data_IF_251856171463
#
_entry.id   IF_251856171463
#
_cell.length_a   1.000
_cell.length_b   1.000
_cell.length_c   1.000
_cell.angle_alpha   90.00
_cell.angle_beta   90.00
_cell.angle_gamma   90.00
#
_symmetry.space_group_name_H-M   'P 1'
#
loop_
_entity.id
_entity.type
_entity.pdbx_description
1 polymer ?
#
# COMPACT_ATOMS: atom_id res chain seq x y z
N UNK A 1 15.73 21.48 -17.97
CA UNK A 1 15.69 21.93 -17.01
C UNK A 1 15.03 21.34 -16.07
N UNK A 2 14.06 21.50 -15.74
CA UNK A 2 12.76 20.98 -15.11
C UNK A 2 12.48 19.47 -14.89
N UNK A 3 12.47 19.08 -16.56
CA UNK A 3 12.06 17.56 -16.60
C UNK A 3 13.28 16.50 -16.30
N UNK A 4 14.89 17.35 -16.26
CA UNK A 4 15.74 16.68 -15.60
C UNK A 4 15.43 17.01 -14.25
N UNK A 5 15.49 17.43 -13.52
CA UNK A 5 15.14 17.72 -11.74
C UNK A 5 13.70 16.71 -11.23
N UNK A 6 12.97 16.97 -12.56
CA UNK A 6 11.70 15.43 -12.42
C UNK A 6 12.30 13.84 -12.30
N UNK A 7 13.28 14.02 -13.21
CA UNK A 7 14.30 12.36 -13.24
C UNK A 7 14.88 12.34 -11.76
N UNK A 8 15.96 13.68 -11.54
CA UNK A 8 16.36 13.38 -10.36
C UNK A 8 15.48 13.16 -9.37
N UNK A 9 14.36 13.68 -8.74
CA UNK A 9 13.54 13.73 -7.70
C UNK A 9 12.63 12.28 -7.91
N UNK A 10 12.30 11.76 -8.67
CA UNK A 10 11.42 11.05 -8.69
C UNK A 10 11.71 9.70 -9.54
N UNK A 11 12.93 9.84 -10.33
CA UNK A 11 13.36 9.03 -11.23
C UNK A 11 14.93 7.94 -11.12
N UNK A 12 14.66 6.91 -10.96
CA UNK A 12 16.28 6.01 -11.49
C UNK A 12 16.66 6.33 -12.45
N UNK A 13 16.83 7.25 -13.70
CA UNK A 13 16.83 7.73 -14.68
C UNK A 13 18.22 7.89 -14.79
N UNK A 14 18.72 8.62 -13.20
CA UNK A 14 20.10 9.39 -12.83
C UNK A 14 20.55 8.83 -11.61
N UNK A 15 20.88 7.48 -11.32
CA UNK A 15 20.41 6.67 -9.99
C UNK A 15 21.56 7.16 -9.08
N UNK A 16 22.60 7.73 -9.56
CA UNK A 16 24.18 8.39 -8.41
C UNK A 16 23.30 9.95 -7.97
N UNK A 17 22.64 10.49 -8.89
CA UNK A 17 22.25 11.59 -8.72
C UNK A 17 20.61 11.90 -7.78
N UNK A 18 19.70 10.83 -8.33
CA UNK A 18 18.89 10.45 -7.29
C UNK A 18 19.43 10.07 -5.97
N UNK A 19 19.98 8.78 -5.91
CA UNK A 19 20.83 8.75 -4.09
C UNK A 19 21.83 9.52 -3.55
N UNK A 20 22.21 10.50 -4.31
CA UNK A 20 22.98 12.23 -3.30
C UNK A 20 21.53 12.72 -3.26
N UNK A 21 21.08 13.38 -4.10
CA UNK A 21 19.94 13.72 -3.58
C UNK A 21 18.78 13.51 -2.17
N UNK A 22 18.75 12.30 -2.44
CA UNK A 22 18.21 11.64 -1.85
C UNK A 22 18.43 11.40 -0.16
N UNK A 23 19.88 11.37 0.24
CA UNK A 23 20.33 11.07 1.21
C UNK A 23 20.81 12.34 1.70
N UNK A 24 20.75 13.34 0.97
CA UNK A 24 21.04 15.01 1.48
C UNK A 24 19.75 15.39 2.00
N UNK A 25 18.45 15.11 1.56
CA UNK A 25 17.19 15.55 2.21
C UNK A 25 16.95 14.92 3.40
N UNK A 26 17.23 13.48 3.15
CA UNK A 26 17.21 12.31 4.66
C UNK A 26 18.36 13.22 5.31
N UNK A 27 19.70 13.16 5.30
CA UNK A 27 20.27 13.95 6.28
C UNK A 27 19.33 15.10 6.95
N UNK A 28 19.11 15.91 6.08
CA UNK A 28 18.94 17.42 6.80
C UNK A 28 17.34 17.12 7.76
N UNK A 29 16.76 16.06 6.86
CA UNK A 29 15.76 15.72 7.89
C UNK A 29 16.52 15.35 9.54
N UNK A 30 17.18 14.18 9.69
CA UNK A 30 17.21 13.77 10.74
C UNK A 30 18.72 14.77 11.29
N UNK A 31 18.94 16.18 11.05
CA UNK A 31 20.19 16.80 11.52
C UNK A 31 18.78 17.88 12.12
N UNK A 32 17.58 18.05 12.02
CA UNK A 32 16.65 19.04 12.38
C UNK A 32 15.92 17.99 13.26
N UNK A 33 15.77 16.64 13.33
CA UNK A 33 15.11 16.47 14.62
C UNK A 33 16.64 16.39 15.64
N UNK A 34 17.47 15.62 15.19
CA UNK A 34 18.08 15.19 16.20
C UNK A 34 18.96 16.78 17.08
N UNK A 35 18.76 17.86 16.51
CA UNK A 35 18.62 18.99 17.00
C UNK A 35 17.52 19.81 17.72
N UNK A 36 16.83 19.47 17.64
CA UNK A 36 14.94 19.71 18.08
C UNK A 36 14.96 18.53 19.44
N UNK A 37 15.64 17.41 19.60
CA UNK A 37 15.65 16.47 20.63
C UNK A 37 16.82 17.31 21.26
N UNK A 38 18.01 17.71 20.93
CA UNK A 38 18.95 18.20 21.88
C UNK A 38 19.17 19.46 22.95
N UNK A 39 17.92 20.37 22.03
CA UNK A 39 17.45 21.34 22.29
C UNK A 39 16.32 21.49 23.86
N UNK A 40 15.82 20.27 23.53
CA UNK A 40 15.09 20.05 24.97
C UNK A 40 15.65 19.58 26.51
N UNK A 41 17.17 19.22 26.26
CA UNK A 41 18.02 18.70 27.38
C UNK A 41 17.84 19.85 28.11
N UNK A 42 18.14 19.69 29.90
CA UNK A 42 18.00 20.91 30.51
C UNK A 42 19.13 21.49 30.88
N UNK A 43 20.29 21.36 30.44
CA UNK A 43 21.72 21.72 30.17
C UNK A 43 22.08 22.22 29.22
N UNK A 44 21.17 22.51 28.07
CA UNK A 44 21.81 22.91 26.28
C UNK A 44 21.76 24.13 26.91
N UNK A 45 23.49 24.69 27.12
CA UNK A 45 23.80 26.34 26.50
C UNK A 45 23.95 26.78 25.88
N UNK A 46 23.05 27.20 25.38
CA UNK A 46 22.86 28.77 24.20
C UNK A 46 24.43 28.83 23.55
N UNK A 47 25.00 29.17 24.32
CA UNK A 47 26.81 29.58 24.28
C UNK A 47 27.61 28.61 23.34
N UNK A 48 27.21 27.24 23.75
CA UNK A 48 27.94 25.90 23.24
C UNK A 48 26.97 25.54 22.10
N UNK A 49 25.82 26.01 21.71
CA UNK A 49 24.66 25.70 20.62
C UNK A 49 25.05 26.27 19.45
N UNK A 50 25.93 27.63 19.03
CA UNK A 50 25.80 27.99 17.89
C UNK A 50 26.41 27.40 16.58
N UNK A 51 27.33 26.48 17.05
CA UNK A 51 27.54 25.85 16.00
C UNK A 51 26.13 24.42 15.45
N UNK A 52 25.63 24.00 16.14
CA UNK A 52 24.25 22.93 16.11
C UNK A 52 23.16 23.82 15.65
N UNK A 53 23.00 25.11 15.82
CA UNK A 53 22.17 25.95 15.40
C UNK A 53 22.64 26.48 13.79
N UNK A 54 23.91 26.62 13.85
CA UNK A 54 24.30 26.37 12.32
C UNK A 54 24.24 25.40 11.27
N UNK A 55 23.70 24.11 11.99
CA UNK A 55 23.62 23.62 11.01
C UNK A 55 22.00 23.06 11.06
N UNK A 56 20.98 23.40 11.89
CA UNK A 56 19.57 22.92 11.91
C UNK A 56 19.39 24.25 10.68
N UNK A 57 19.66 25.56 10.86
CA UNK A 57 19.63 26.59 9.68
C UNK A 57 20.12 25.41 8.49
N UNK A 58 20.69 25.42 8.26
CA UNK A 58 21.77 25.08 6.92
C UNK A 58 21.11 23.87 6.80
N UNK A 59 20.11 23.01 7.49
CA UNK A 59 19.09 21.81 6.89
C UNK A 59 17.73 22.35 6.52
N UNK A 60 17.52 23.41 7.43
CA UNK A 60 15.94 23.84 7.22
C UNK A 60 16.60 24.68 5.77
N UNK A 61 17.43 25.43 5.10
CA UNK A 61 17.63 25.59 4.07
C UNK A 61 17.66 25.00 3.03
N UNK A 62 17.91 23.57 3.13
CA UNK A 62 17.86 22.49 2.44
C UNK A 62 16.40 21.86 2.05
N UNK A 63 15.75 21.61 3.32
CA UNK A 63 14.50 21.23 3.08
C UNK A 63 13.36 22.45 2.77
N UNK A 64 14.01 23.77 2.87
CA UNK A 64 13.30 25.16 2.08
C UNK A 64 13.27 24.72 0.25
N UNK A 65 14.68 24.54 0.42
CA UNK A 65 15.12 24.40 -1.31
C UNK A 65 14.39 23.12 -1.80
N UNK A 66 14.30 21.99 -1.32
CA UNK A 66 13.33 20.98 -1.51
C UNK A 66 11.75 21.32 -1.84
N UNK A 67 11.66 22.03 -0.77
CA UNK A 67 10.17 22.41 -0.86
C UNK A 67 9.70 23.27 -2.11
N UNK A 68 10.28 24.03 -2.30
CA UNK A 68 10.08 25.17 -3.69
C UNK A 68 10.72 23.89 -4.95
N UNK A 69 11.78 23.25 -5.26
CA UNK A 69 11.96 22.16 -6.14
C UNK A 69 11.05 20.84 -6.25
N UNK A 70 9.64 20.73 -5.55
CA UNK A 70 9.21 19.95 -5.65
C UNK A 70 7.81 20.64 -6.18
N UNK A 71 7.37 21.65 -5.50
CA UNK A 71 6.60 22.54 -6.68
C UNK A 71 6.27 22.40 -8.14
N UNK A 72 8.17 23.67 -8.05
CA UNK A 72 8.46 23.36 -9.20
C UNK A 72 7.98 22.60 -10.33
N UNK A 73 8.35 21.65 -10.18
CA UNK A 73 8.77 20.04 -10.68
C UNK A 73 7.33 19.88 -11.15
N UNK A 74 6.31 19.71 -10.10
CA UNK A 74 4.83 19.22 -10.35
C UNK A 74 4.38 18.96 -11.53
N UNK A 75 4.01 20.01 -11.94
CA UNK A 75 3.51 20.33 -13.37
C UNK A 75 4.02 18.83 -14.44
N UNK A 76 5.00 18.05 -14.51
CA UNK A 76 5.61 17.33 -15.43
C UNK A 76 4.84 16.34 -14.81
N UNK A 77 4.11 16.07 -13.76
CA UNK A 77 3.73 14.68 -13.90
C UNK A 77 2.00 14.81 -13.66
N UNK A 78 1.43 15.83 -14.26
CA UNK A 78 -0.05 16.20 -14.14
C UNK A 78 -0.37 16.77 -15.54
N UNK A 79 0.49 16.36 -16.36
CA UNK A 79 0.05 17.43 -17.81
C UNK A 79 -0.98 17.78 -18.43
N UNK A 80 -2.25 17.16 -18.01
CA UNK A 80 -3.28 17.86 -18.34
C UNK A 80 -3.75 18.83 -17.72
N UNK A 81 -3.70 18.79 -16.46
CA UNK A 81 -4.27 20.16 -15.37
C UNK A 81 -3.91 21.63 -15.60
N UNK A 82 -3.03 21.85 -16.50
CA UNK A 82 -2.17 23.64 -16.45
C UNK A 82 -1.38 23.84 -14.71
N UNK A 83 -0.54 24.33 -15.45
CA UNK A 83 0.36 24.40 -14.03
C UNK A 83 0.67 24.73 -13.00
N UNK A 84 -0.53 25.94 -12.61
CA UNK A 84 -0.62 26.43 -11.39
C UNK A 84 -1.68 25.56 -10.69
N UNK A 85 -2.94 24.64 -11.40
CA UNK A 85 -3.31 23.73 -10.54
C UNK A 85 -2.57 22.38 -10.43
N UNK A 86 -1.29 22.32 -10.68
CA UNK A 86 -0.76 21.06 -10.45
C UNK A 86 -0.04 21.58 -9.17
N UNK A 87 0.48 23.00 -9.38
CA UNK A 87 0.80 23.22 -8.12
C UNK A 87 0.52 23.29 -6.74
N UNK A 88 -1.02 24.22 -7.27
CA UNK A 88 -2.01 24.38 -5.91
C UNK A 88 -2.18 22.88 -5.25
N UNK A 89 -2.37 21.74 -6.37
CA UNK A 89 -2.66 20.07 -5.79
C UNK A 89 -1.50 19.87 -5.24
N UNK A 90 0.12 20.00 -5.19
CA UNK A 90 0.60 19.71 -4.27
C UNK A 90 0.72 20.27 -2.89
N UNK A 91 0.73 21.90 -2.91
CA UNK A 91 0.51 22.32 -1.71
C UNK A 91 -0.79 21.46 -0.82
N UNK A 92 -1.58 21.17 -1.05
CA UNK A 92 -3.24 20.25 -0.79
C UNK A 92 -2.80 18.86 -0.40
N UNK A 93 -1.79 18.48 -1.21
CA UNK A 93 -1.42 17.06 -0.96
C UNK A 93 -0.64 17.03 0.41
N UNK A 94 -1.20 15.47 1.48
CA UNK A 94 -0.95 15.73 2.60
C UNK A 94 0.75 16.05 2.59
N UNK A 95 1.54 15.35 1.91
CA UNK A 95 3.02 15.43 2.02
C UNK A 95 3.33 17.01 1.84
N UNK A 96 2.97 17.90 0.82
CA UNK A 96 2.45 19.22 0.87
C UNK A 96 2.45 19.85 1.53
N UNK A 97 1.63 19.52 2.63
CA UNK A 97 1.11 20.41 4.15
C UNK A 97 1.99 19.82 4.82
N UNK A 98 3.03 18.68 5.12
CA UNK A 98 4.04 18.13 5.88
C UNK A 98 5.30 19.28 5.43
N UNK A 99 5.33 18.82 3.81
CA UNK A 99 6.79 19.47 3.29
C UNK A 99 6.66 21.35 3.80
N UNK A 100 5.19 21.87 3.74
CA UNK A 100 4.94 23.42 4.13
C UNK A 100 5.24 23.21 6.01
N UNK A 101 4.43 22.68 6.13
CA UNK A 101 4.63 22.76 8.02
C UNK A 101 6.03 23.03 8.58
N UNK A 102 6.78 21.50 7.99
CA UNK A 102 7.97 21.52 8.68
C UNK A 102 8.99 22.30 8.26
N UNK A 103 9.21 23.84 7.18
CA UNK A 103 9.61 24.71 7.12
C UNK A 103 9.05 26.22 7.14
N UNK A 104 7.93 26.12 7.82
CA UNK A 104 6.94 27.30 8.33
C UNK A 104 7.91 28.03 9.06
N UNK A 105 7.97 27.43 10.11
CA UNK A 105 8.93 28.24 11.70
C UNK A 105 9.59 29.09 11.16
N UNK A 106 10.73 27.92 10.74
CA UNK A 106 12.33 29.14 10.03
C UNK A 106 11.98 30.15 9.14
N UNK A 107 10.49 30.32 8.65
CA UNK A 107 10.20 31.17 7.52
C UNK A 107 9.82 32.49 8.21
N UNK A 108 8.74 32.38 9.41
CA UNK A 108 8.20 32.88 10.56
C UNK A 108 9.54 33.93 11.24
N UNK A 109 9.89 32.52 11.83
CA UNK A 109 11.31 33.24 12.62
C UNK A 109 11.88 34.45 11.85
N UNK A 110 12.53 35.15 10.78
CA UNK A 110 12.94 35.70 9.90
C UNK A 110 12.18 36.98 9.96
N UNK A 111 10.54 36.73 10.23
CA UNK A 111 10.05 38.62 10.60
C UNK A 111 9.85 38.77 11.88
N UNK A 112 9.31 37.54 12.82
CA UNK A 112 9.27 37.32 13.86
C UNK A 112 9.36 35.88 14.86
N UNK A 113 10.52 36.50 15.90
CA UNK A 113 10.99 35.18 17.18
C UNK A 113 9.71 34.76 17.20
N UNK A 114 10.06 32.90 16.82
CA UNK A 114 9.15 31.79 17.08
C UNK A 114 9.37 31.22 18.38
N UNK A 115 8.75 30.43 19.09
CA UNK A 115 8.88 29.79 20.15
C UNK A 115 9.68 28.33 19.93
N UNK A 116 10.47 27.70 20.57
CA UNK A 116 11.18 27.16 20.30
C UNK A 116 10.52 25.41 19.93
N UNK A 117 9.13 25.17 21.09
CA UNK A 117 8.66 24.25 20.74
C UNK A 117 7.92 23.83 19.61
N UNK A 118 7.71 24.66 18.71
CA UNK A 118 7.04 25.28 17.07
C UNK A 118 8.06 24.55 15.99
N UNK A 119 9.59 24.60 15.83
CA UNK A 119 10.33 23.95 15.68
C UNK A 119 10.46 22.37 15.94
N UNK A 120 10.69 22.47 17.28
CA UNK A 120 10.54 21.04 17.64
C UNK A 120 9.11 20.06 16.87
N UNK A 121 7.60 20.39 16.75
CA UNK A 121 6.76 19.87 16.05
C UNK A 121 6.58 20.10 14.89
N UNK A 122 7.25 21.08 13.84
CA UNK A 122 8.16 20.94 12.98
C UNK A 122 8.86 19.76 12.65
N UNK A 123 10.43 19.92 13.57
CA UNK A 123 11.09 18.79 13.51
C UNK A 123 10.20 17.26 13.29
N UNK A 124 9.21 16.70 14.31
CA UNK A 124 8.63 15.99 14.53
C UNK A 124 7.57 15.98 12.79
N UNK A 125 6.84 16.98 12.83
CA UNK A 125 6.33 16.75 11.06
C UNK A 125 7.14 16.46 10.02
N UNK A 126 8.76 16.52 9.79
CA UNK A 126 9.27 16.35 9.04
C UNK A 126 9.81 14.98 9.03
N UNK A 127 9.46 14.04 9.83
CA UNK A 127 9.21 12.47 9.62
C UNK A 127 8.36 12.12 8.73
N UNK A 128 7.44 12.58 8.72
CA UNK A 128 6.42 11.92 7.59
C UNK A 128 7.00 12.23 6.22
N UNK A 129 8.17 12.81 5.91
CA UNK A 129 8.98 13.22 4.77
C UNK A 129 9.46 11.64 4.53
N UNK A 130 10.32 11.02 5.67
CA UNK A 130 10.52 9.81 4.99
C UNK A 130 9.13 8.76 4.28
N UNK A 131 8.46 8.63 4.29
CA UNK A 131 7.02 7.54 3.68
C UNK A 131 7.83 7.81 1.92
N UNK A 132 8.34 9.12 1.43
CA UNK A 132 9.00 9.15 -0.12
C UNK A 132 9.73 8.74 -0.16
N UNK A 133 10.73 8.32 1.01
CA UNK A 133 12.15 7.95 0.86
C UNK A 133 12.54 6.42 1.01
N UNK A 134 11.21 6.00 1.87
CA UNK A 134 10.97 4.18 2.38
C UNK A 134 10.09 3.55 1.82
N UNK A 135 10.23 3.10 0.50
CA UNK A 135 9.57 1.88 -0.27
C UNK A 135 8.44 0.87 0.89
N UNK A 136 9.19 1.00 1.61
CA UNK A 136 8.49 0.00 2.77
C UNK A 136 7.00 0.73 3.40
N UNK A 137 7.04 2.47 3.42
CA UNK A 137 6.44 3.04 4.53
C UNK A 137 5.49 3.40 2.98
N UNK A 138 5.37 3.03 2.30
CA UNK A 138 3.94 2.98 1.22
C UNK A 138 3.22 1.95 1.14
N UNK A 139 4.06 0.84 1.27
CA UNK A 139 3.45 -0.69 1.77
C UNK A 139 2.24 -0.60 2.47
N UNK A 140 2.57 0.16 4.05
CA UNK A 140 2.04 0.34 5.26
C UNK A 140 0.86 1.02 4.65
N UNK A 141 0.95 2.17 3.89
CA UNK A 141 0.02 2.92 4.04
C UNK A 141 -1.01 1.95 2.70
N UNK A 142 -0.82 1.48 1.54
CA UNK A 142 -1.44 0.90 1.39
C UNK A 142 -2.46 -0.04 1.45
N UNK A 143 -2.12 -1.09 2.26
CA UNK A 143 -2.13 -1.98 3.50
C UNK A 143 -3.49 -1.22 4.31
N UNK A 144 -3.13 -0.23 4.90
CA UNK A 144 -4.19 0.67 5.32
C UNK A 144 -4.90 1.03 4.75
N UNK A 145 -4.85 1.52 3.79
CA UNK A 145 -5.66 2.08 2.96
C UNK A 145 -7.11 1.13 2.53
N UNK A 146 -6.25 -0.25 1.79
CA UNK A 146 -7.22 -1.06 1.60
C UNK A 146 -7.43 -1.87 2.51
N UNK A 147 -7.02 -2.23 3.10
CA UNK A 147 -7.69 -2.75 5.02
C UNK A 147 -8.93 -1.69 5.62
N UNK A 148 -9.14 -0.63 5.18
CA UNK A 148 -9.59 0.73 6.23
C UNK A 148 -10.79 0.47 6.82
N UNK A 149 -11.56 -0.14 5.52
CA UNK A 149 -13.07 -0.51 6.26
C UNK A 149 -13.09 -2.15 7.23
N UNK A 150 -11.96 -2.97 7.24
CA UNK A 150 -12.33 -3.70 8.41
C UNK A 150 -11.05 -3.38 9.92
N UNK A 151 -10.39 -2.48 9.51
CA UNK A 151 -9.59 -1.81 10.52
C UNK A 151 -10.88 -0.50 11.13
N UNK A 152 -11.54 0.01 10.38
CA UNK A 152 -12.71 0.97 10.92
C UNK A 152 -13.76 0.02 11.75
N UNK A 153 -13.80 -0.90 11.32
CA UNK A 153 -14.79 -1.96 11.94
C UNK A 153 -14.30 -2.76 13.52
N UNK A 154 -13.43 -2.84 13.03
CA UNK A 154 -12.86 -3.80 14.48
C UNK A 154 -12.52 -2.47 15.54
N UNK A 155 -11.70 -0.95 15.05
CA UNK A 155 -11.90 0.18 16.20
C UNK A 155 -13.08 0.42 16.73
N UNK A 156 -14.54 0.49 15.65
CA UNK A 156 -15.43 0.53 16.41
C UNK A 156 -15.55 -0.63 17.77
N UNK A 157 -15.82 -1.66 16.88
CA UNK A 157 -16.22 -2.76 18.62
C UNK A 157 -14.96 -2.34 19.44
N UNK A 158 -13.88 -2.45 19.33
CA UNK A 158 -12.96 -2.09 20.59
C UNK A 158 -13.47 -1.24 21.29
N UNK A 159 -14.08 0.41 20.56
CA UNK A 159 -14.48 1.45 21.35
C UNK A 159 -15.55 0.94 22.30
N UNK A 160 -16.17 -0.04 21.94
CA UNK A 160 -17.70 0.07 22.41
C UNK A 160 -17.40 -0.91 23.71
N UNK A 161 -16.44 -2.11 23.69
CA UNK A 161 -15.93 -2.92 24.46
C UNK A 161 -15.15 -1.74 25.90
N UNK A 162 -14.28 -0.98 25.25
CA UNK A 162 -13.52 -0.31 26.11
C UNK A 162 -14.36 0.83 26.93
N UNK A 163 -15.26 0.72 26.57
CA UNK A 163 -16.88 1.73 27.13
C UNK A 163 -17.51 1.01 27.96
N UNK A 164 -17.68 -0.32 27.45
CA UNK A 164 -18.27 -1.25 28.57
C UNK A 164 -17.83 -1.77 29.50
N UNK A 165 -16.25 -2.23 29.67
CA UNK A 165 -15.79 -2.44 30.42
C UNK A 165 -15.61 -1.39 31.42
N UNK A 166 -14.99 -0.01 31.38
CA UNK A 166 -14.79 0.92 31.90
C UNK A 166 -16.40 1.22 32.92
N UNK A 167 -17.23 1.34 32.22
CA UNK A 167 -18.58 1.21 33.04
C UNK A 167 -18.92 0.06 33.59
N UNK A 168 -18.68 -0.82 33.17
CA UNK A 168 -19.06 -2.43 34.34
C UNK A 168 -17.62 -2.28 34.93
N UNK A 169 -16.51 -1.94 35.40
CA UNK A 169 -16.08 -1.67 36.10
C UNK A 169 -15.92 -0.78 37.46
N UNK A 170 -16.30 0.35 36.92
CA UNK A 170 -16.67 1.47 37.74
C UNK A 170 -17.62 0.76 38.73
N UNK A 171 -18.80 0.20 38.38
CA UNK A 171 -19.85 -0.02 39.31
C UNK A 171 -19.43 -0.91 40.25
N UNK A 172 -18.61 -1.78 39.96
CA UNK A 172 -18.36 -2.67 40.63
C UNK A 172 -17.07 -2.19 41.93
N UNK A 173 -15.65 -1.32 41.57
CA UNK A 173 -14.94 -0.86 42.03
C UNK A 173 -14.90 -0.16 42.72
N UNK A 174 -16.18 1.57 42.25
CA UNK A 174 -15.85 2.77 42.62
C UNK A 174 -16.34 2.44 44.52
N UNK A 175 -17.09 1.93 44.82
CA UNK A 175 -17.29 1.78 46.26
C UNK A 175 -15.90 1.35 47.31
N UNK A 176 -15.27 0.08 46.73
CA UNK A 176 -14.37 -0.37 47.39
C UNK A 176 -13.09 0.37 47.14
N UNK A 177 -13.14 1.44 45.92
CA UNK A 177 -11.45 2.42 45.45
C UNK A 177 -12.43 3.53 44.89
N UNK A 178 -13.00 4.70 45.68
CA UNK A 178 -13.72 5.68 45.15
C UNK A 178 -12.22 6.63 44.70
N UNK A 179 -11.28 6.23 45.23
CA UNK A 179 -9.87 7.49 44.34
C UNK A 179 -9.20 6.75 42.76
N UNK A 180 -9.54 5.27 42.61
CA UNK A 180 -8.92 4.88 41.52
C UNK A 180 -9.94 4.87 40.76
N UNK A 181 -11.18 4.38 40.89
CA UNK A 181 -11.73 4.48 40.25
C UNK A 181 -13.25 5.58 40.36
N UNK A 182 -13.10 7.14 40.49
CA UNK A 182 -13.46 7.64 40.37
C UNK A 182 -14.84 8.20 39.83
N UNK A 183 -14.71 7.99 38.19
CA UNK A 183 -15.39 8.19 37.29
C UNK A 183 -15.29 7.35 36.16
N UNK A 184 -15.81 6.95 34.97
CA UNK A 184 -16.10 6.17 33.90
C UNK A 184 -14.65 6.57 33.34
N UNK A 185 -14.88 7.68 32.53
CA UNK A 185 -13.27 8.31 31.94
C UNK A 185 -12.41 8.05 32.50
N UNK A 186 -12.15 7.81 34.16
CA UNK A 186 -10.75 7.53 34.56
C UNK A 186 -10.85 5.95 34.72
N UNK A 187 -12.03 5.03 34.99
CA UNK A 187 -12.55 3.67 34.36
C UNK A 187 -12.03 3.56 32.61
N UNK A 188 -12.10 4.37 31.90
CA UNK A 188 -11.20 3.73 30.52
C UNK A 188 -10.00 4.07 30.46
N UNK A 189 -9.49 4.96 31.07
CA UNK A 189 -8.20 4.13 31.29
C UNK A 189 -7.56 2.88 31.46
N UNK A 190 -7.86 2.64 32.75
CA UNK A 190 -7.64 1.23 33.14
C UNK A 190 -8.25 0.19 32.27
N UNK A 191 -8.99 0.44 31.43
CA UNK A 191 -9.79 -0.55 30.80
C UNK A 191 -8.86 -0.26 28.96
N UNK A 192 -8.61 0.55 28.83
CA UNK A 192 -7.06 0.94 27.83
C UNK A 192 -5.76 0.37 28.60
N UNK A 193 -5.37 0.31 29.65
CA UNK A 193 -4.25 0.06 29.73
C UNK A 193 -4.59 -1.62 29.83
N UNK A 194 -5.32 -2.45 30.40
CA UNK A 194 -5.54 -3.70 30.61
C UNK A 194 -5.96 -4.07 29.60
N UNK A 195 -6.62 -3.87 28.35
CA UNK A 195 -7.18 -4.68 26.91
C UNK A 195 -5.98 -4.41 26.05
N UNK A 196 -4.82 -3.59 26.05
CA UNK A 196 -4.34 -2.81 25.45
C UNK A 196 -2.72 -3.90 26.20
N UNK A 197 -3.20 -4.71 27.36
CA UNK A 197 -2.14 -5.49 27.47
C UNK A 197 -0.62 -4.95 27.95
N UNK A 198 -0.88 -3.44 28.31
CA UNK A 198 0.00 -2.90 29.05
C UNK A 198 0.52 -2.71 30.54
N UNK A 199 -0.98 -2.91 31.39
CA UNK A 199 -0.93 -3.07 32.78
C UNK A 199 0.02 -2.17 33.57
N UNK A 200 0.36 -0.70 33.56
CA UNK A 200 0.99 0.34 34.56
C UNK A 200 1.17 -0.14 35.62
N UNK A 201 0.16 -1.09 36.45
CA UNK A 201 -0.29 -1.36 38.08
C UNK A 201 -0.91 0.14 38.64
N UNK A 202 -1.23 0.98 37.97
CA UNK A 202 -1.46 2.14 38.92
C UNK A 202 -2.67 1.94 39.52
N UNK A 203 -3.67 1.17 38.58
CA UNK A 203 -5.36 0.62 38.75
C UNK A 203 -5.35 -0.85 38.56
N UNK A 204 -6.05 -1.38 39.35
CA UNK A 204 -6.57 -2.78 39.88
C UNK A 204 -8.00 -2.97 40.51
N UNK A 205 -9.00 -3.66 39.53
CA UNK A 205 -9.73 -4.03 40.60
C UNK A 205 -9.24 -5.24 41.82
N UNK A 206 -10.00 -4.86 43.46
CA UNK A 206 -9.78 -5.34 44.42
C UNK A 206 -10.64 -6.31 44.53
N UNK A 207 -11.94 -6.21 43.78
CA UNK A 207 -13.29 -7.60 44.56
C UNK A 207 -13.15 -8.32 43.76
N UNK A 208 -14.04 -9.66 44.82
CA UNK A 208 -13.41 -10.64 43.74
C UNK A 208 -14.09 -10.62 42.68
N UNK A 209 -15.60 -9.59 42.09
CA UNK A 209 -16.52 -9.70 40.86
C UNK A 209 -15.49 -8.94 40.11
N UNK A 210 -15.06 -7.72 40.24
CA UNK A 210 -14.22 -6.81 39.93
C UNK A 210 -12.96 -7.80 39.11
N UNK A 211 -12.58 -8.10 39.77
CA UNK A 211 -11.27 -9.48 39.31
C UNK A 211 -11.92 -10.43 38.50
N UNK A 212 -13.05 -10.67 38.65
CA UNK A 212 -13.28 -11.54 37.35
C UNK A 212 -13.85 -11.08 35.87
N UNK A 213 -14.10 -9.55 36.23
CA UNK A 213 -14.74 -8.97 35.16
C UNK A 213 -13.45 -8.56 34.26
N UNK A 214 -12.78 -8.29 35.22
CA UNK A 214 -10.76 -7.79 34.52
C UNK A 214 -10.40 -9.32 34.02
N UNK A 215 -10.75 -10.26 34.35
CA UNK A 215 -10.28 -11.22 33.66
C UNK A 215 -10.99 -11.54 32.63
N UNK A 216 -11.91 -11.53 32.26
CA UNK A 216 -13.31 -11.59 31.17
C UNK A 216 -12.63 -10.56 30.12
N UNK A 217 -12.30 -9.55 30.17
CA UNK A 217 -12.21 -7.99 30.03
C UNK A 217 -10.45 -8.39 29.31
N UNK A 218 -9.62 -9.00 30.28
CA UNK A 218 -8.33 -9.47 29.51
C UNK A 218 -8.43 -10.01 28.56
N UNK A 219 -9.56 -11.26 28.57
CA UNK A 219 -9.40 -12.10 27.51
C UNK A 219 -9.78 -11.91 25.85
N UNK A 220 -11.13 -10.48 26.09
CA UNK A 220 -11.34 -10.02 25.24
C UNK A 220 -10.62 -8.73 24.41
N UNK A 221 -9.41 -8.31 25.42
CA UNK A 221 -8.78 -7.21 24.85
C UNK A 221 -7.77 -8.25 23.94
N UNK A 222 -6.71 -9.29 24.35
CA UNK A 222 -6.48 -9.71 23.61
C UNK A 222 -6.93 -10.23 22.16
N UNK A 223 -7.96 -10.94 22.38
CA UNK A 223 -8.63 -11.40 21.46
C UNK A 223 -8.93 -10.49 20.33
N UNK A 224 -8.96 -9.28 20.95
CA UNK A 224 -9.85 -8.07 20.13
C UNK A 224 -8.95 -7.01 19.05
N UNK A 225 -7.47 -7.23 19.74
CA UNK A 225 -6.10 -6.33 19.04
C UNK A 225 -5.76 -7.50 17.91
N UNK A 226 -5.99 -8.73 18.19
CA UNK A 226 -5.77 -9.65 17.44
C UNK A 226 -6.13 -9.67 15.43
N UNK A 227 -7.53 -9.39 16.09
CA UNK A 227 -8.00 -8.63 14.76
C UNK A 227 -7.68 -7.99 13.86
N UNK A 228 -7.48 -6.42 14.35
CA UNK A 228 -6.45 -5.86 13.12
C UNK A 228 -5.11 -6.18 12.60
N UNK A 229 -4.27 -6.80 13.84
CA UNK A 229 -3.16 -7.31 13.59
C UNK A 229 -2.85 -8.13 12.53
N UNK A 230 -4.10 -9.33 12.19
CA UNK A 230 -4.27 -10.32 11.36
C UNK A 230 -4.45 -9.86 10.30
N UNK A 231 -5.55 -8.84 10.28
CA UNK A 231 -5.91 -7.91 8.75
C UNK A 231 -4.86 -7.25 8.11
N UNK A 232 -3.84 -6.84 9.13
CA UNK A 232 -2.71 -6.32 8.40
C UNK A 232 -2.11 -6.86 8.02
N UNK A 233 -1.64 -8.23 8.50
CA UNK A 233 -0.72 -9.19 8.54
C UNK A 233 -1.14 -9.92 6.94
N UNK A 234 -2.20 -9.99 6.94
CA UNK A 234 -3.26 -10.59 5.70
C UNK A 234 -2.79 -9.94 4.45
N UNK A 235 -3.25 -8.39 5.02
CA UNK A 235 -3.03 -7.05 4.15
C UNK A 235 -1.40 -7.38 3.68
N UNK A 236 -0.46 -7.04 4.12
CA UNK A 236 0.61 -7.10 3.99
C UNK A 236 1.22 -8.65 3.14
N UNK A 237 1.05 -9.69 3.56
CA UNK A 237 1.33 -10.93 3.03
C UNK A 237 0.35 -10.86 1.48
N UNK A 238 -0.65 -10.33 1.01
CA UNK A 238 -1.59 -9.83 -0.22
C UNK A 238 -0.77 -8.69 -1.22
N UNK A 239 0.03 -8.01 -0.86
CA UNK A 239 0.52 -7.02 -0.82
C UNK A 239 2.10 -7.23 -1.42
N UNK A 240 2.71 -8.15 -0.09
CA UNK A 240 4.10 -8.39 -1.00
C UNK A 240 3.84 -9.44 -2.19
N UNK A 241 3.06 -10.16 -2.24
CA UNK A 241 2.59 -11.50 -3.10
C UNK A 241 2.40 -10.65 -4.88
N UNK A 242 1.78 -9.46 -4.63
CA UNK A 242 2.15 -8.67 -5.83
C UNK A 242 3.07 -8.38 -6.64
N UNK A 243 4.00 -7.10 -5.72
CA UNK A 243 5.30 -6.82 -5.83
C UNK A 243 5.93 -7.52 -6.03
N UNK A 244 5.58 -9.31 -5.29
CA UNK A 244 7.31 -10.70 -6.16
C UNK A 244 6.87 -10.92 -7.48
N UNK A 245 5.64 -10.91 -8.34
CA UNK A 245 5.06 -10.95 -9.29
C UNK A 245 5.91 -10.02 -10.52
N UNK A 246 7.41 -10.00 -10.29
CA UNK A 246 7.95 -9.70 -11.95
C UNK A 246 7.69 -10.00 -12.64
N UNK A 247 7.21 -9.76 -13.79
CA UNK A 247 7.00 -10.39 -15.27
C UNK A 247 8.51 -10.30 -16.02
N UNK A 248 9.17 -11.98 -15.18
CA UNK A 248 10.33 -11.78 -15.62
C UNK A 248 11.09 -13.05 -16.43
N UNK A 249 11.60 -12.50 -17.51
CA UNK A 249 11.50 -13.51 -18.83
C UNK A 249 11.82 -15.27 -18.31
N UNK A 250 11.98 -15.67 -17.08
CA UNK A 250 11.66 -16.91 -16.53
C UNK A 250 10.99 -17.26 -16.86
N UNK A 251 9.67 -16.27 -16.29
CA UNK A 251 7.95 -16.45 -16.15
C UNK A 251 7.80 -16.71 -17.05
N UNK A 252 8.11 -15.81 -18.42
CA UNK A 252 7.22 -16.34 -19.62
C UNK A 252 7.43 -17.23 -19.90
N UNK A 253 8.67 -17.81 -19.80
CA UNK A 253 9.46 -18.70 -20.43
C UNK A 253 8.85 -19.92 -20.18
N UNK A 254 8.13 -20.01 -18.83
CA UNK A 254 7.56 -21.19 -18.51
C UNK A 254 6.06 -21.73 -18.86
N UNK A 255 5.48 -20.82 -19.62
CA UNK A 255 4.52 -21.29 -20.24
C UNK A 255 4.56 -21.44 -21.72
N UNK A 256 4.22 -23.14 -22.21
CA UNK A 256 4.54 -24.02 -23.03
C UNK A 256 4.31 -23.37 -24.05
N UNK A 257 3.67 -22.22 -24.58
CA UNK A 257 3.27 -21.25 -25.63
C UNK A 257 4.26 -20.78 -26.17
N UNK A 258 5.20 -20.29 -25.26
CA UNK A 258 6.40 -19.48 -25.50
C UNK A 258 7.93 -20.35 -25.66
N UNK A 259 7.76 -21.53 -25.09
CA UNK A 259 8.55 -21.96 -25.63
C UNK A 259 9.66 -22.39 -26.32
N UNK A 260 9.06 -21.71 -27.66
CA UNK A 260 10.14 -22.12 -28.57
C UNK A 260 10.53 -20.95 -29.26
N UNK A 261 10.61 -19.59 -28.55
CA UNK A 261 10.96 -18.81 -28.80
C UNK A 261 12.19 -18.18 -28.60
N UNK A 262 12.63 -17.17 -29.58
CA UNK A 262 14.28 -17.28 -28.42
C UNK A 262 14.25 -15.79 -27.45
N UNK A 263 15.46 -15.25 -27.17
CA UNK A 263 15.67 -14.67 -25.66
C UNK A 263 14.83 -13.30 -26.33
N UNK A 264 15.47 -12.70 -27.41
CA UNK A 264 14.62 -11.41 -27.45
C UNK A 264 13.28 -11.17 -27.99
N UNK A 265 12.60 -12.68 -28.70
CA UNK A 265 11.26 -12.40 -28.69
C UNK A 265 10.55 -12.56 -27.49
N UNK A 266 11.59 -13.20 -26.54
CA UNK A 266 10.78 -13.50 -25.24
C UNK A 266 10.61 -12.17 -24.37
N UNK A 267 12.25 -11.61 -24.28
CA UNK A 267 12.21 -10.00 -23.77
C UNK A 267 10.69 -9.28 -24.19
N UNK A 268 10.75 -9.11 -25.90
CA UNK A 268 9.71 -8.43 -26.28
C UNK A 268 8.11 -8.63 -25.84
N UNK A 269 7.89 -10.19 -25.86
CA UNK A 269 6.84 -10.68 -25.23
C UNK A 269 6.79 -10.29 -23.89
N UNK A 270 7.75 -10.36 -22.89
CA UNK A 270 7.67 -10.04 -21.91
C UNK A 270 7.48 -8.36 -20.85
N UNK A 271 7.65 -7.79 -21.92
CA UNK A 271 7.17 -6.39 -21.60
C UNK A 271 5.75 -6.05 -22.31
N UNK A 272 5.12 -6.73 -22.90
CA UNK A 272 3.83 -6.56 -22.79
C UNK A 272 2.65 -7.03 -22.03
N UNK A 273 3.40 -8.15 -21.50
CA UNK A 273 2.83 -9.24 -20.58
C UNK A 273 2.25 -8.10 -19.13
N UNK A 274 1.13 -8.26 -18.70
CA UNK A 274 0.62 -7.15 -17.18
C UNK A 274 0.06 -8.53 -16.59
N UNK A 275 1.35 -8.09 -15.02
CA UNK A 275 0.88 -9.02 -14.36
C UNK A 275 -0.85 -9.04 -13.34
N UNK A 276 -1.10 -9.76 -13.07
CA UNK A 276 -2.68 -9.70 -13.00
C UNK A 276 -2.60 -11.22 -11.38
N UNK A 277 -3.15 -10.69 -10.29
CA UNK A 277 -3.42 -11.30 -9.12
C UNK A 277 -4.73 -11.59 -9.05
N UNK A 278 -5.54 -12.59 -8.77
CA UNK A 278 -6.61 -13.24 -8.65
C UNK A 278 -7.52 -13.93 -7.27
N UNK A 279 -8.07 -13.60 -6.84
CA UNK A 279 -8.47 -14.45 -5.88
C UNK A 279 -9.36 -15.42 -5.68
N UNK A 280 -9.38 -16.80 -5.17
CA UNK A 280 -10.17 -18.08 -5.45
C UNK A 280 -12.10 -17.34 -5.42
N UNK A 281 -12.75 -18.02 -6.23
CA UNK A 281 -14.18 -17.61 -6.60
C UNK A 281 -14.47 -15.99 -7.18
N UNK A 282 -13.27 -15.83 -7.66
CA UNK A 282 -13.70 -14.70 -8.58
C UNK A 282 -14.17 -14.79 -10.27
N UNK A 283 -14.92 -14.17 -10.50
CA UNK A 283 -15.19 -14.17 -12.29
C UNK A 283 -14.21 -13.30 -12.81
N UNK A 284 -13.59 -14.28 -13.86
CA UNK A 284 -12.43 -13.41 -14.72
C UNK A 284 -12.98 -12.63 -16.13
N UNK A 285 -13.71 -13.22 -16.52
CA UNK A 285 -14.08 -13.51 -17.57
C UNK A 285 -15.92 -14.00 -17.97
N UNK A 286 -16.66 -13.31 -18.33
CA UNK A 286 -18.24 -13.55 -18.41
C UNK A 286 -18.65 -13.79 -19.67
N UNK A 287 -19.36 -14.74 -20.09
CA UNK A 287 -19.58 -15.58 -21.15
C UNK A 287 -20.24 -13.65 -22.23
N UNK A 288 -20.26 -13.39 -23.18
CA UNK A 288 -21.06 -12.50 -24.13
C UNK A 288 -20.34 -11.15 -23.96
N UNK A 289 -19.38 -10.93 -22.98
CA UNK A 289 -18.88 -9.69 -22.71
C UNK A 289 -17.43 -9.51 -24.28
N UNK A 290 -17.31 -8.22 -24.19
CA UNK A 290 -16.26 -7.60 -25.35
C UNK A 290 -14.88 -8.77 -24.82
N UNK A 291 -14.20 -8.93 -26.04
CA UNK A 291 -13.01 -9.83 -25.82
C UNK A 291 -11.71 -8.89 -25.71
N UNK A 292 -11.25 -8.29 -24.55
CA UNK A 292 -10.26 -6.98 -24.55
C UNK A 292 -8.81 -7.52 -24.06
N UNK A 293 -8.47 -8.93 -23.36
CA UNK A 293 -7.12 -9.63 -23.51
C UNK A 293 -7.37 -11.00 -23.82
N UNK A 294 -6.02 -11.91 -23.57
CA UNK A 294 -5.77 -12.94 -23.28
C UNK A 294 -5.25 -13.33 -22.07
N UNK A 295 -5.43 -14.39 -21.03
CA UNK A 295 -4.10 -14.76 -20.41
C UNK A 295 -4.03 -16.09 -19.61
N UNK A 296 -2.50 -15.86 -19.29
CA UNK A 296 -1.47 -17.08 -18.66
C UNK A 296 -1.92 -17.49 -17.51
N UNK A 297 -1.74 -19.16 -17.07
CA UNK A 297 -1.59 -19.17 -15.82
C UNK A 297 -0.63 -19.86 -15.35
N UNK A 298 -0.31 -19.03 -14.56
CA UNK A 298 1.05 -18.85 -13.81
C UNK A 298 1.46 -19.51 -12.59
N UNK A 299 0.30 -19.85 -12.00
CA UNK A 299 0.12 -20.34 -10.70
C UNK A 299 -1.48 -20.11 -10.33
N UNK A 300 -2.00 -21.31 -9.70
CA UNK A 300 -3.77 -21.46 -9.90
C UNK A 300 -4.40 -22.48 -10.67
N UNK A 301 -5.65 -22.75 -10.07
CA UNK A 301 -6.63 -23.12 -11.17
C UNK A 301 -7.48 -22.47 -11.19
N UNK A 302 -8.11 -22.27 -12.75
CA UNK A 302 -9.39 -21.70 -13.25
C UNK A 302 -10.10 -22.50 -13.80
N UNK A 303 -11.85 -22.59 -13.84
CA UNK A 303 -12.60 -23.53 -13.66
C UNK A 303 -13.26 -22.67 -15.24
N UNK A 304 -13.52 -23.45 -16.13
CA UNK A 304 -14.55 -22.97 -17.47
C UNK A 304 -15.78 -23.25 -17.42
N UNK A 305 -16.71 -22.57 -16.87
CA UNK A 305 -17.91 -22.59 -16.91
C UNK A 305 -18.77 -23.20 -18.47
N UNK A 306 -18.72 -24.31 -18.33
CA UNK A 306 -19.22 -25.15 -19.69
C UNK A 306 -20.51 -26.30 -19.26
N UNK A 307 -21.41 -26.18 -19.99
CA UNK A 307 -22.07 -27.58 -19.67
C UNK A 307 -22.24 -28.81 -20.46
N UNK A 308 -22.25 -29.87 -20.51
CA UNK A 308 -22.59 -30.09 -18.94
C UNK A 308 -21.30 -30.09 -17.74
N UNK A 309 -20.08 -30.45 -18.55
CA UNK A 309 -18.99 -30.89 -17.91
C UNK A 309 -17.83 -29.67 -17.53
N UNK A 310 -17.72 -28.95 -16.75
CA UNK A 310 -16.49 -28.02 -16.53
C UNK A 310 -15.25 -28.54 -16.84
N UNK A 311 -14.44 -27.41 -17.38
CA UNK A 311 -13.16 -27.79 -17.98
C UNK A 311 -11.85 -26.90 -17.15
N UNK A 312 -10.97 -27.61 -16.57
CA UNK A 312 -10.25 -27.08 -15.38
C UNK A 312 -8.62 -27.07 -15.93
N UNK A 313 -8.55 -25.40 -15.80
CA UNK A 313 -7.31 -25.40 -17.14
C UNK A 313 -6.26 -24.55 -15.62
N UNK A 314 -4.65 -25.31 -15.75
CA UNK A 314 -3.91 -25.11 -14.45
C UNK A 314 -2.97 -24.47 -14.88
N UNK A 315 -2.11 -24.41 -14.28
CA UNK A 315 -0.37 -23.75 -14.21
C UNK A 315 0.36 -24.26 -15.76
N UNK A 316 0.44 -23.06 -16.55
CA UNK A 316 0.66 -23.48 -18.20
C UNK A 316 -0.03 -23.31 -19.05
N UNK A 317 -1.55 -23.40 -18.48
CA UNK A 317 -2.57 -22.99 -19.50
C UNK A 317 -2.97 -21.56 -19.96
N UNK A 318 -3.27 -21.56 -20.47
CA UNK A 318 -3.88 -20.06 -21.03
C UNK A 318 -5.60 -20.07 -21.34
N UNK A 319 -5.95 -19.22 -21.58
CA UNK A 319 -7.71 -18.73 -21.85
C UNK A 319 -7.71 -17.46 -22.63
N UNK A 320 -9.22 -17.73 -23.40
CA UNK A 320 -9.57 -16.13 -23.70
C UNK A 320 -9.00 -15.61 -25.34
N UNK A 321 -8.14 -16.74 -25.31
CA UNK A 321 -7.65 -16.82 -27.14
C UNK A 321 -8.95 -16.94 -28.49
N UNK A 322 -9.52 -17.18 -28.19
CA UNK A 322 -10.83 -17.86 -29.06
C UNK A 322 -11.83 -16.49 -29.59
N UNK A 323 -11.96 -16.02 -28.45
CA UNK A 323 -12.85 -14.70 -28.71
C UNK A 323 -12.04 -13.48 -29.45
N UNK A 324 -10.67 -13.35 -29.00
CA UNK A 324 -9.68 -12.73 -29.57
C UNK A 324 -9.48 -13.03 -31.12
N UNK A 325 -9.06 -13.93 -31.68
CA UNK A 325 -8.78 -14.67 -32.78
C UNK A 325 -9.97 -14.19 -33.34
N UNK A 326 -11.03 -15.03 -33.15
CA UNK A 326 -12.44 -14.96 -33.76
C UNK A 326 -13.32 -13.67 -34.08
N UNK A 327 -12.59 -12.51 -33.16
CA UNK A 327 -13.32 -11.59 -33.12
C UNK A 327 -15.04 -11.46 -33.04
N UNK A 328 -15.10 -12.66 -32.13
CA UNK A 328 -16.48 -12.67 -31.46
C UNK A 328 -16.38 -12.19 -29.44
N UNK A 329 -17.47 -12.73 -29.12
CA UNK A 329 -17.81 -11.79 -27.42
C UNK A 329 -17.41 -13.05 -27.23
N UNK A 330 -16.89 -13.03 -25.98
CA UNK A 330 -16.24 -14.08 -25.27
C UNK A 330 -17.23 -15.31 -25.29
N UNK A 331 -16.92 -16.50 -25.18
CA UNK A 331 -17.98 -17.95 -25.00
C UNK A 331 -17.85 -18.84 -24.06
N UNK A 332 -17.39 -18.20 -22.77
CA UNK A 332 -17.78 -18.89 -21.89
C UNK A 332 -17.45 -17.83 -20.56
N UNK A 333 -18.13 -18.24 -19.25
CA UNK A 333 -18.00 -17.70 -18.09
C UNK A 333 -16.48 -18.52 -17.45
N UNK A 334 -15.74 -17.54 -16.82
CA UNK A 334 -14.48 -18.37 -16.33
C UNK A 334 -14.60 -17.68 -15.00
N UNK A 335 -14.37 -19.07 -14.03
CA UNK A 335 -14.20 -18.20 -12.22
C UNK A 335 -12.53 -18.89 -11.77
N UNK A 336 -12.02 -18.44 -10.81
CA UNK A 336 -10.80 -19.13 -10.20
C UNK A 336 -11.84 -20.05 -9.05
N UNK A 337 -10.47 -21.10 -9.38
CA UNK A 337 -11.04 -22.33 -8.31
C UNK A 337 -10.21 -22.04 -6.90
N UNK A 338 -8.79 -21.56 -7.35
CA UNK A 338 -7.74 -21.01 -6.12
C UNK A 338 -7.46 -19.83 -6.64
N UNK A 339 -6.49 -19.64 -5.26
CA UNK A 339 -6.00 -17.92 -5.83
C UNK A 339 -4.97 -17.90 -7.17
N UNK A 340 -5.22 -17.23 -7.93
CA UNK A 340 -4.31 -17.34 -9.50
C UNK A 340 -3.36 -16.33 -9.34
N UNK A 341 -2.42 -16.89 -10.57
CA UNK A 341 -1.41 -15.66 -10.64
C UNK A 341 -1.35 -15.37 -11.82
N UNK A 342 -1.57 -14.85 -13.07
CA UNK A 342 -2.36 -14.18 -14.34
C UNK A 342 -1.21 -13.96 -15.20
N UNK A 343 -0.78 -14.05 -16.74
CA UNK A 343 0.10 -12.61 -17.42
C UNK A 343 -1.41 -12.47 -17.99
N UNK A 344 -1.71 -10.99 -18.40
CA UNK A 344 -2.49 -10.52 -19.35
C UNK A 344 -1.62 -10.21 -20.42
N UNK A 345 -2.17 -10.64 -21.82
CA UNK A 345 -2.41 -9.73 -22.96
C UNK A 345 -3.57 -9.03 -23.15
N UNK A 346 -3.28 -7.92 -23.68
CA UNK A 346 -4.31 -6.81 -24.13
C UNK A 346 -4.56 -7.17 -25.65
N UNK A 347 -5.70 -7.14 -25.84
CA UNK A 347 -6.00 -7.37 -27.65
C UNK A 347 -5.34 -6.67 -28.59
N UNK A 348 -5.00 -5.10 -28.21
CA UNK A 348 -3.83 -4.43 -29.17
C UNK A 348 -2.38 -5.03 -29.41
N UNK A 349 -2.26 -5.94 -27.81
CA UNK A 349 -0.79 -5.75 -27.51
C UNK A 349 -0.69 -7.60 -28.79
N UNK A 350 -1.71 -8.85 -28.16
CA UNK A 350 -1.91 -9.73 -29.09
C UNK A 350 -1.61 -9.64 -30.21
N UNK A 351 -2.94 -8.18 -31.19
CA UNK A 351 -2.80 -8.76 -32.66
C UNK A 351 -1.06 -8.27 -33.14
N UNK A 352 -0.75 -7.47 -32.44
CA UNK A 352 1.09 -6.56 -32.61
C UNK A 352 1.64 -8.31 -32.49
N UNK A 353 1.28 -8.90 -31.84
CA UNK A 353 2.52 -10.15 -31.15
C UNK A 353 2.30 -11.24 -32.55
N UNK A 354 0.95 -11.69 -32.87
CA UNK A 354 1.12 -12.44 -33.47
C UNK A 354 0.67 -12.14 -34.74
N UNK A 355 1.06 -10.82 -35.25
CA UNK A 355 1.51 -10.94 -36.86
C UNK A 355 2.70 -10.54 -36.89
N UNK A 356 3.50 -10.03 -35.58
CA UNK A 356 5.25 -10.69 -35.82
C UNK A 356 5.71 -12.03 -35.39
N UNK A 357 4.89 -12.83 -35.12
CA UNK A 357 5.56 -13.75 -34.66
C UNK A 357 4.66 -15.14 -35.13
N UNK A 358 4.51 -15.40 -36.32
CA UNK A 358 3.82 -16.37 -37.10
C UNK A 358 3.55 -17.99 -36.17
N UNK A 359 4.40 -18.77 -36.05
CA UNK A 359 4.68 -19.53 -35.41
C UNK A 359 3.97 -19.50 -34.13
N UNK A 360 3.97 -18.71 -33.75
CA UNK A 360 2.67 -18.10 -32.14
C UNK A 360 1.49 -18.13 -32.66
N UNK A 361 1.33 -17.60 -33.24
CA UNK A 361 -0.23 -17.86 -34.09
C UNK A 361 -0.89 -19.17 -34.33
N UNK A 362 0.26 -19.96 -35.23
CA UNK A 362 -0.47 -20.94 -36.19
C UNK A 362 -0.64 -21.78 -34.27
N UNK A 363 -0.07 -22.16 -33.64
CA UNK A 363 0.03 -22.39 -32.35
C UNK A 363 -1.45 -22.34 -31.43
N UNK A 364 -1.53 -20.97 -31.15
CA UNK A 364 -3.18 -20.49 -30.94
C UNK A 364 -4.28 -20.07 -31.45
N UNK A 365 -4.54 -20.66 -33.18
CA UNK A 365 -4.96 -20.88 -33.82
C UNK A 365 -5.52 -22.63 -33.65
N UNK A 366 -4.44 -23.52 -33.59
CA UNK A 366 -4.93 -25.00 -33.18
C UNK A 366 -5.69 -25.13 -32.40
N UNK A 367 -4.99 -24.44 -31.46
CA UNK A 367 -5.77 -24.56 -29.92
C UNK A 367 -7.06 -23.82 -29.44
N UNK A 368 -7.12 -22.59 -30.66
CA UNK A 368 -8.21 -22.10 -30.50
C UNK A 368 -9.89 -23.31 -31.20
N UNK A 369 -9.30 -23.40 -32.49
CA UNK A 369 -10.32 -24.66 -33.01
C UNK A 369 -10.67 -25.96 -32.30
N UNK A 370 -9.60 -26.22 -31.63
CA UNK A 370 -9.31 -27.45 -30.74
C UNK A 370 -10.86 -27.04 -29.75
N UNK A 371 -10.69 -26.07 -29.07
CA UNK A 371 -11.58 -25.73 -27.94
C UNK A 371 -12.97 -25.06 -28.64
N UNK A 372 -12.73 -24.30 -29.62
CA UNK A 372 -14.19 -24.10 -30.50
C UNK A 372 -15.17 -25.30 -30.76
N UNK A 373 -14.40 -26.62 -31.33
CA UNK A 373 -15.00 -27.69 -31.06
C UNK A 373 -15.68 -28.74 -29.88
N UNK A 374 -14.75 -28.16 -28.65
CA UNK A 374 -15.34 -28.60 -27.89
C UNK A 374 -16.46 -27.82 -27.10
N UNK A 375 -16.43 -26.65 -27.58
CA UNK A 375 -17.71 -25.60 -27.09
C UNK A 375 -18.81 -25.69 -28.32
N UNK A 376 -18.70 -25.86 -29.09
CA UNK A 376 -19.62 -26.48 -30.35
C UNK A 376 -20.25 -27.62 -30.02
N UNK A 377 -19.43 -28.83 -29.75
CA UNK A 377 -20.46 -29.70 -29.18
C UNK A 377 -21.50 -29.72 -28.29
N UNK A 378 -22.66 -28.97 -28.81
CA UNK A 378 -23.87 -29.23 -28.10
C UNK A 378 -25.29 -28.65 -29.14
N UNK A 379 -26.19 -28.63 -29.12
CA UNK A 379 -27.35 -28.41 -29.89
C UNK A 379 -27.61 -26.53 -29.36
N UNK A 380 -28.30 -25.90 -29.58
CA UNK A 380 -29.30 -25.05 -28.97
C UNK A 380 -30.83 -25.50 -28.34
N UNK A 381 -30.65 -24.98 -27.37
CA UNK A 381 -31.83 -25.41 -26.64
C UNK A 381 -32.77 -24.32 -25.91
#
# INVERSE_FOLDING_TARGET
>A
MRAQINQILYSDAQPVAHVLVKSLFLLAVGIVVTVAMVETLPNFDRATGSFIYNFQEAALVVLTVEFFLRIWVEPEKTAPAGELVSRIAYLKSPLGVVDFLAVLPAWVNLVHSVDLHWFELAAALSLFKLSRYVPALSLVANVVMRQGRSIFAALVVLSILLVFAATVIYFFEYEAQPNSFESIPQSLWWAITTMATVGYGDMAPITPIGRLIGGIAMIFGIAMFAVPAGILASGFAEELRKRDFVVNWQSVARVPLFARLDATAIASVAQLLKPRSVSANQALVRRGDIADSMYFIMEGEVEVELTPTPIRLKQGDFFGEIALIENIRRTATIFSVTNCRLLVLEAVDFHRLVDQIPELKEQIERTSEERLSDNDRRPEK
#
